data_IF_926589056365
#
_entry.id   IF_926589056365
#
_cell.length_a   1.000
_cell.length_b   1.000
_cell.length_c   1.000
_cell.angle_alpha   90.00
_cell.angle_beta   90.00
_cell.angle_gamma   90.00
#
_symmetry.space_group_name_H-M   'P 1'
#
loop_
_entity.id
_entity.type
_entity.pdbx_description
1 polymer ?
#
# COMPACT_ATOMS: atom_id res chain seq x y z
N UNK A 1 14.92 -18.70 -12.46
CA UNK A 1 13.73 -19.22 -13.37
C UNK A 1 12.25 -19.17 -12.54
N UNK A 2 11.56 -18.38 -12.51
CA UNK A 2 10.58 -17.80 -11.95
C UNK A 2 9.74 -19.03 -11.97
N UNK A 3 9.21 -19.52 -10.79
CA UNK A 3 8.26 -20.94 -11.01
C UNK A 3 6.77 -20.19 -11.14
N UNK A 4 5.61 -20.09 -12.04
CA UNK A 4 4.69 -19.24 -12.65
C UNK A 4 3.27 -20.73 -12.20
N UNK A 5 3.12 -20.88 -11.07
CA UNK A 5 2.00 -22.22 -10.56
C UNK A 5 1.37 -20.79 -9.37
N UNK A 6 0.30 -20.51 -9.92
CA UNK A 6 -0.75 -20.15 -8.33
C UNK A 6 -1.89 -19.03 -9.10
N UNK A 7 -2.62 -19.89 -9.85
CA UNK A 7 -4.63 -18.99 -9.25
C UNK A 7 -5.00 -18.06 -10.09
N UNK A 8 -5.21 -18.59 -11.36
CA UNK A 8 -6.04 -17.95 -12.52
C UNK A 8 -5.53 -16.39 -12.22
N UNK A 9 -4.74 -15.62 -13.13
CA UNK A 9 -4.46 -14.89 -13.32
C UNK A 9 -4.32 -15.19 -15.16
N UNK A 10 -5.31 -14.03 -15.50
CA UNK A 10 -5.82 -14.10 -16.61
C UNK A 10 -4.72 -13.89 -17.67
N UNK A 11 -4.62 -15.14 -18.32
CA UNK A 11 -3.22 -15.41 -19.25
C UNK A 11 -2.77 -14.18 -20.08
N UNK A 12 -3.85 -13.55 -20.85
CA UNK A 12 -3.33 -12.16 -20.88
C UNK A 12 -2.48 -10.93 -20.32
N UNK A 13 -2.74 -10.69 -19.03
CA UNK A 13 -1.72 -9.80 -18.11
C UNK A 13 -0.93 -10.38 -17.45
N UNK A 14 -0.61 -11.74 -17.62
CA UNK A 14 0.93 -12.36 -17.44
C UNK A 14 1.47 -12.36 -18.70
N UNK A 15 0.92 -12.61 -19.83
CA UNK A 15 2.03 -12.22 -21.12
C UNK A 15 2.06 -10.49 -21.28
N UNK A 16 1.04 -10.08 -20.36
CA UNK A 16 1.40 -8.23 -20.86
C UNK A 16 2.20 -8.22 -20.26
N UNK A 17 2.49 -8.38 -19.00
CA UNK A 17 4.08 -8.38 -17.79
C UNK A 17 5.11 -8.75 -18.18
N UNK A 18 5.22 -9.89 -18.88
CA UNK A 18 6.40 -10.57 -19.18
C UNK A 18 6.76 -9.77 -20.21
N UNK A 19 5.83 -9.58 -21.32
CA UNK A 19 6.39 -8.53 -22.55
C UNK A 19 6.93 -7.34 -22.37
N UNK A 20 6.23 -6.62 -20.81
CA UNK A 20 6.95 -5.69 -20.34
C UNK A 20 8.17 -5.66 -19.53
N UNK A 21 8.48 -6.93 -19.16
CA UNK A 21 9.49 -7.10 -18.40
C UNK A 21 10.73 -7.32 -19.40
N UNK A 22 10.83 -8.08 -20.55
CA UNK A 22 11.51 -8.23 -21.71
C UNK A 22 11.84 -7.11 -22.34
N UNK A 23 10.98 -5.73 -21.86
CA UNK A 23 12.00 -4.01 -22.39
C UNK A 23 12.69 -3.48 -21.62
N UNK A 24 13.97 -3.03 -22.47
CA UNK A 24 14.65 -1.92 -21.68
C UNK A 24 13.83 -1.02 -20.69
N UNK A 25 14.30 -1.05 -19.66
CA UNK A 25 13.63 -0.04 -18.29
C UNK A 25 13.65 1.09 -19.31
N UNK A 26 14.72 1.46 -20.19
CA UNK A 26 14.52 3.63 -20.22
C UNK A 26 13.84 3.62 -21.68
N UNK A 27 13.19 2.42 -21.93
CA UNK A 27 11.82 2.12 -23.37
C UNK A 27 10.83 2.83 -23.06
N UNK A 28 10.55 4.08 -24.07
CA UNK A 28 9.54 4.77 -23.30
C UNK A 28 7.96 4.06 -23.92
N UNK A 29 7.39 3.87 -22.71
CA UNK A 29 5.70 3.46 -23.00
C UNK A 29 4.70 4.13 -23.24
N UNK A 30 4.22 3.39 -24.79
CA UNK A 30 3.04 3.78 -25.31
C UNK A 30 1.89 4.66 -24.13
N UNK A 31 0.96 5.20 -24.67
CA UNK A 31 0.19 5.53 -24.45
C UNK A 31 -1.12 4.39 -23.76
N UNK A 32 -1.17 3.60 -24.65
CA UNK A 32 -1.93 2.38 -24.54
C UNK A 32 -1.31 1.51 -23.55
N UNK A 33 -0.21 1.09 -23.27
CA UNK A 33 0.71 0.91 -22.34
C UNK A 33 0.61 0.83 -20.83
N UNK A 34 0.35 2.44 -20.79
CA UNK A 34 0.43 3.57 -20.01
C UNK A 34 -1.37 2.65 -19.11
N UNK A 35 -2.06 3.10 -20.12
CA UNK A 35 -3.60 2.43 -19.93
C UNK A 35 -3.83 1.50 -19.45
N UNK A 36 -3.11 -0.08 -20.33
CA UNK A 36 -3.28 -1.35 -19.75
C UNK A 36 -2.72 -1.31 -18.48
N UNK A 37 -1.60 -1.11 -18.04
CA UNK A 37 -1.16 -1.00 -16.52
C UNK A 37 -2.04 -0.57 -15.84
N UNK A 38 -2.30 0.57 -15.99
CA UNK A 38 -3.52 1.41 -15.28
C UNK A 38 -5.20 0.55 -14.75
N UNK A 39 -5.16 0.28 -15.84
CA UNK A 39 -6.30 -0.54 -15.82
C UNK A 39 -6.22 -2.41 -14.98
N UNK A 40 -4.99 -2.32 -14.94
CA UNK A 40 -4.58 -3.86 -14.35
C UNK A 40 -4.50 -3.63 -12.60
N UNK A 41 -3.95 -2.52 -12.25
CA UNK A 41 -3.63 -2.54 -11.18
C UNK A 41 -4.60 -3.12 -9.88
N UNK A 42 -5.54 -2.65 -9.99
CA UNK A 42 -6.41 -3.38 -9.28
C UNK A 42 -6.90 -4.57 -8.65
N UNK A 43 -6.76 -4.64 -10.54
CA UNK A 43 -6.92 -6.87 -9.74
C UNK A 43 -5.66 -7.50 -9.92
N UNK A 44 -4.51 -6.69 -10.05
CA UNK A 44 -3.24 -7.25 -9.47
C UNK A 44 -3.16 -7.19 -7.77
N UNK A 45 -3.32 -5.58 -7.49
CA UNK A 45 -3.76 -5.33 -5.89
C UNK A 45 -4.84 -6.66 -4.97
N UNK A 46 -5.75 -7.19 -5.30
CA UNK A 46 -6.65 -7.68 -5.39
C UNK A 46 -6.22 -9.13 -5.16
N UNK A 47 -5.53 -9.63 -6.37
CA UNK A 47 -4.72 -10.57 -6.09
C UNK A 47 -3.29 -11.16 -5.15
N UNK A 48 -2.61 -10.48 -5.41
CA UNK A 48 -1.01 -10.44 -4.69
C UNK A 48 -1.86 -10.15 -3.27
N UNK A 49 -2.88 -8.99 -2.59
CA UNK A 49 -3.30 -9.28 -1.41
C UNK A 49 -4.01 -10.36 -0.85
N UNK A 50 -5.09 -11.04 -1.56
CA UNK A 50 -5.13 -12.69 -1.85
C UNK A 50 -4.56 -13.54 -1.70
N UNK A 51 -3.72 -13.88 -2.49
CA UNK A 51 -2.50 -14.36 -2.30
C UNK A 51 -1.61 -14.93 -1.06
N UNK A 52 -1.39 -13.60 -0.73
CA UNK A 52 -0.59 -13.12 0.10
C UNK A 52 0.72 -13.30 -0.13
N UNK A 53 0.89 -12.22 -1.68
CA UNK A 53 2.32 -11.91 -1.90
C UNK A 53 2.40 -10.52 -2.72
N UNK A 54 3.58 -10.91 -2.87
CA UNK A 54 3.97 -9.27 -3.29
C UNK A 54 3.46 -9.06 -4.56
N UNK A 55 3.28 -8.08 -5.17
CA UNK A 55 2.65 -7.78 -7.04
C UNK A 55 4.19 -8.08 -7.85
N UNK A 56 3.55 -8.42 -8.95
CA UNK A 56 4.47 -8.82 -9.97
C UNK A 56 4.79 -7.64 -10.50
N UNK A 57 4.50 -6.33 -10.56
CA UNK A 57 4.68 -4.81 -10.20
C UNK A 57 5.84 -4.51 -9.30
N UNK A 58 6.25 -5.33 -8.12
CA UNK A 58 7.15 -4.50 -7.23
C UNK A 58 8.76 -4.94 -7.51
N UNK A 59 8.65 -4.60 -8.34
CA UNK A 59 10.36 -4.27 -8.79
C UNK A 59 10.64 -2.88 -9.26
N UNK A 60 11.86 -2.48 -8.40
CA UNK A 60 12.38 -1.23 -9.00
C UNK A 60 12.55 -0.55 -10.26
N UNK A 61 12.66 -1.39 -11.21
CA UNK A 61 12.17 -0.99 -12.61
C UNK A 61 11.25 -0.43 -12.96
N UNK A 62 10.06 -0.45 -12.41
CA UNK A 62 8.66 0.10 -12.42
C UNK A 62 8.45 1.12 -11.91
N UNK A 63 9.00 1.49 -10.86
CA UNK A 63 9.23 3.14 -10.54
C UNK A 63 9.59 4.00 -11.50
N UNK A 64 10.40 3.77 -12.72
CA UNK A 64 10.56 4.87 -13.92
C UNK A 64 9.25 5.30 -14.53
N UNK A 65 8.38 4.13 -14.42
CA UNK A 65 7.05 4.00 -15.20
C UNK A 65 6.10 5.54 -14.93
N UNK A 66 5.54 6.30 -15.67
CA UNK A 66 4.65 7.59 -15.05
C UNK A 66 3.54 6.39 -15.48
N UNK A 67 2.87 6.27 -14.54
CA UNK A 67 1.64 5.92 -14.53
C UNK A 67 -0.42 6.91 -14.22
N UNK A 68 0.37 7.51 -15.34
CA UNK A 68 -0.97 8.38 -15.55
C UNK A 68 -1.83 7.63 -16.67
N UNK A 69 -2.99 8.67 -16.67
CA UNK A 69 -3.84 8.42 -18.13
C UNK A 69 -3.78 9.32 -18.96
N UNK A 70 -3.61 9.19 -20.40
CA UNK A 70 -3.44 10.14 -21.25
C UNK A 70 -4.57 11.22 -21.48
N UNK A 71 -4.31 12.10 -21.52
CA UNK A 71 -5.02 13.58 -20.90
C UNK A 71 -5.12 13.91 -20.01
N UNK A 72 -4.63 13.66 -18.63
CA UNK A 72 -4.60 14.05 -17.50
C UNK A 72 -4.19 14.88 -17.11
N UNK A 73 -4.74 15.79 -16.27
CA UNK A 73 -3.87 17.21 -15.64
C UNK A 73 -2.99 16.68 -15.04
N UNK A 74 -1.65 17.89 -14.64
CA UNK A 74 -0.82 17.04 -13.91
C UNK A 74 -0.78 16.42 -12.96
N UNK A 75 -1.69 17.26 -11.80
CA UNK A 75 -1.80 16.94 -10.72
C UNK A 75 -2.69 15.73 -10.74
N UNK A 76 -4.04 15.32 -11.63
CA UNK A 76 -4.15 14.04 -11.56
C UNK A 76 -3.19 12.80 -11.83
N UNK A 77 -2.67 13.47 -12.72
CA UNK A 77 -1.13 12.11 -13.16
C UNK A 77 -0.64 11.62 -12.10
N UNK A 78 0.11 13.04 -11.74
CA UNK A 78 1.18 12.81 -10.15
C UNK A 78 0.10 12.11 -9.05
N UNK A 79 -1.15 11.93 -8.74
CA UNK A 79 -1.84 11.27 -8.08
C UNK A 79 -2.42 10.35 -8.51
N UNK A 80 -2.42 9.67 -10.00
CA UNK A 80 -2.22 8.22 -10.47
C UNK A 80 -1.13 7.85 -10.30
N UNK A 81 -0.30 8.29 -10.43
CA UNK A 81 1.24 7.98 -10.00
C UNK A 81 1.80 7.03 -8.78
N UNK A 82 1.48 8.03 -7.47
CA UNK A 82 1.13 7.53 -6.41
C UNK A 82 0.27 6.63 -5.88
N UNK A 83 -1.00 6.67 -6.53
CA UNK A 83 -1.44 5.46 -6.35
C UNK A 83 -1.16 4.24 -6.76
N UNK A 84 -0.89 4.34 -7.93
CA UNK A 84 -0.17 2.94 -8.55
C UNK A 84 0.79 2.85 -7.93
N UNK A 85 1.48 3.14 -7.30
CA UNK A 85 2.73 2.82 -6.60
C UNK A 85 2.36 2.32 -5.50
N UNK A 86 1.54 2.77 -4.52
CA UNK A 86 0.96 2.04 -3.52
C UNK A 86 0.57 0.89 -3.86
N UNK A 87 -0.87 0.83 -4.80
CA UNK A 87 -1.27 -0.59 -5.20
C UNK A 87 -0.21 -1.60 -5.40
N UNK A 88 0.88 -1.37 -6.13
CA UNK A 88 1.56 -2.11 -6.42
C UNK A 88 2.66 -2.74 -5.15
N UNK A 89 3.05 -2.00 -3.99
CA UNK A 89 3.94 -1.81 -3.30
C UNK A 89 3.18 -2.45 -2.00
N UNK A 90 2.30 -1.89 -1.08
CA UNK A 90 1.01 -2.52 -0.12
C UNK A 90 1.19 -4.06 -0.28
N UNK A 91 0.75 -4.65 -0.99
CA UNK A 91 0.44 -6.21 -0.77
C UNK A 91 1.96 -6.76 -0.36
N UNK A 92 2.87 -6.28 -0.77
CA UNK A 92 3.81 -6.71 -0.41
C UNK A 92 4.22 -6.67 1.56
N UNK A 93 4.16 -5.18 1.40
CA UNK A 93 3.66 -5.14 2.84
C UNK A 93 2.74 -5.66 3.81
N UNK A 94 1.57 -6.30 3.19
CA UNK A 94 0.51 -7.03 3.34
C UNK A 94 1.00 -8.79 3.63
N UNK A 95 1.88 -8.89 2.98
CA UNK A 95 1.73 -10.31 2.87
C UNK A 95 2.90 -10.23 4.14
N UNK A 96 4.24 -9.46 4.37
CA UNK A 96 5.49 -9.40 5.24
C UNK A 96 4.48 -9.19 6.57
N UNK A 97 3.71 -8.60 6.82
CA UNK A 97 3.31 -7.95 8.08
C UNK A 97 1.77 -9.40 8.63
N UNK A 98 0.89 -10.43 7.11
CA UNK A 98 1.24 -11.91 7.56
C UNK A 98 1.97 -12.93 8.13
N UNK A 99 3.00 -12.44 7.66
CA UNK A 99 4.12 -13.58 7.95
C UNK A 99 4.70 -13.19 9.22
N UNK A 100 4.56 -11.98 9.76
CA UNK A 100 5.06 -11.82 11.35
C UNK A 100 4.19 -11.84 12.54
N UNK A 101 2.78 -11.70 11.96
CA UNK A 101 1.45 -12.20 12.94
C UNK A 101 1.80 -14.00 12.77
N UNK A 102 1.67 -14.67 11.94
CA UNK A 102 1.89 -16.18 12.42
C UNK A 102 3.05 -16.85 12.76
N UNK A 103 4.38 -15.74 12.80
CA UNK A 103 5.45 -16.21 13.52
C UNK A 103 5.25 -16.39 14.77
N UNK A 104 5.39 -17.54 15.94
CA UNK A 104 5.19 -17.14 17.23
C UNK A 104 6.29 -16.17 18.29
N UNK A 105 7.33 -16.52 17.34
CA UNK A 105 8.38 -15.31 17.83
C UNK A 105 9.18 -14.36 16.85
N UNK A 106 8.54 -13.57 15.61
CA UNK A 106 8.96 -12.42 14.65
C UNK A 106 10.61 -12.00 15.54
N UNK A 107 11.44 -12.08 14.90
CA UNK A 107 12.88 -11.62 15.04
C UNK A 107 12.77 -9.99 14.90
N UNK A 108 13.42 -9.45 15.26
CA UNK A 108 13.78 -7.42 15.15
C UNK A 108 13.97 -7.36 13.86
N UNK A 109 14.84 -8.40 13.21
CA UNK A 109 15.44 -7.89 11.65
C UNK A 109 13.83 -8.09 10.90
N UNK A 110 13.18 -9.20 11.36
CA UNK A 110 11.62 -9.17 10.59
C UNK A 110 11.00 -8.17 10.63
N UNK A 111 11.07 -7.29 11.95
CA UNK A 111 10.18 -6.16 12.35
C UNK A 111 10.83 -4.70 11.51
N UNK A 112 12.00 -4.73 11.35
CA UNK A 112 13.08 -3.64 10.95
C UNK A 112 12.65 -3.82 9.32
N UNK A 113 12.98 -4.78 8.32
CA UNK A 113 12.04 -4.94 7.36
C UNK A 113 10.80 -4.33 7.13
N UNK A 114 9.76 -4.70 7.82
CA UNK A 114 8.36 -3.98 7.69
C UNK A 114 8.64 -2.88 8.21
N UNK A 115 9.34 -2.36 8.94
CA UNK A 115 9.44 -0.94 9.43
C UNK A 115 9.65 0.09 8.27
N UNK A 116 10.74 -0.63 7.45
CA UNK A 116 11.48 0.33 6.80
C UNK A 116 10.29 0.40 5.29
N UNK A 117 9.81 -1.00 5.38
CA UNK A 117 9.02 -0.71 3.93
C UNK A 117 7.74 0.51 4.26
N UNK A 118 6.64 -0.07 5.65
CA UNK A 118 5.88 1.24 5.62
C UNK A 118 6.28 2.78 5.80
N UNK A 119 7.93 2.86 5.81
CA UNK A 119 8.25 4.33 5.94
C UNK A 119 8.64 4.83 4.55
N UNK A 120 9.21 3.97 3.64
CA UNK A 120 9.15 4.17 2.54
C UNK A 120 7.60 4.31 1.38
N UNK A 121 6.85 3.89 1.94
CA UNK A 121 5.03 3.89 1.59
C UNK A 121 4.80 5.01 1.88
N UNK A 122 5.02 5.55 3.41
CA UNK A 122 4.41 6.53 4.13
C UNK A 122 4.87 7.83 3.32
N UNK A 123 6.00 7.97 2.66
CA UNK A 123 6.81 8.75 1.90
C UNK A 123 6.35 9.08 0.49
N UNK A 124 5.41 8.06 0.15
CA UNK A 124 4.92 8.26 -1.38
C UNK A 124 3.86 9.44 -1.06
N UNK A 125 3.88 10.48 -0.64
CA UNK A 125 2.95 11.49 -1.02
C UNK A 125 3.42 12.57 -1.96
N UNK A 126 2.54 13.78 -2.47
CA UNK A 126 2.31 15.05 -3.04
C UNK A 126 1.53 15.67 -2.52
N UNK A 127 1.37 16.43 -2.01
CA UNK A 127 0.67 16.98 -0.63
C UNK A 127 0.01 18.51 -1.65
N UNK A 128 1.04 18.77 -2.73
CA UNK A 128 0.62 20.04 -4.13
C UNK A 128 -0.44 19.51 -4.58
N UNK A 129 -0.42 18.22 -5.62
CA UNK A 129 -1.00 17.22 -6.28
C UNK A 129 -2.32 16.95 -5.48
N UNK A 130 -2.20 16.20 -4.53
CA UNK A 130 -3.62 16.03 -3.46
C UNK A 130 -4.43 17.14 -3.13
N UNK A 131 -3.96 18.34 -2.87
CA UNK A 131 -4.66 19.33 -2.06
C UNK A 131 -5.39 19.89 -3.74
N UNK A 132 -4.45 20.05 -4.62
CA UNK A 132 -5.13 20.42 -6.64
C UNK A 132 -6.22 19.45 -7.03
N UNK A 133 -6.12 18.22 -6.28
CA UNK A 133 -7.56 17.20 -7.15
C UNK A 133 -8.48 17.48 -6.06
N UNK A 134 -8.01 17.69 -4.10
CA UNK A 134 -9.00 17.87 -3.62
C UNK A 134 -10.52 18.98 -3.79
N UNK A 135 -9.38 20.65 -4.56
CA UNK A 135 -10.05 21.47 -4.35
C UNK A 135 -11.02 21.20 -5.44
N UNK A 136 -10.76 20.33 -6.84
CA UNK A 136 -11.54 20.33 -7.84
C UNK A 136 -12.98 19.07 -7.89
N UNK A 137 -13.10 18.92 -6.38
CA UNK A 137 -14.45 17.86 -5.78
C UNK A 137 -15.14 19.25 -5.14
N UNK A 138 -16.61 18.87 -6.03
CA UNK A 138 -17.34 19.66 -5.42
C UNK A 138 -18.09 19.02 -3.95
N UNK A 139 -18.63 19.66 -3.07
CA UNK A 139 -19.54 19.06 -2.03
C UNK A 139 -21.10 19.59 -2.44
N UNK A 140 -21.52 18.84 -2.55
CA UNK A 140 -23.16 19.23 -2.78
C UNK A 140 -24.23 18.67 -1.56
N UNK A 141 -24.91 19.74 -1.35
CA UNK A 141 -26.00 18.99 0.16
C UNK A 141 -26.65 17.68 -0.64
N UNK A 142 -26.22 16.76 0.06
CA UNK A 142 -27.31 15.75 -0.52
C UNK A 142 -29.42 15.62 0.10
N UNK A 143 -29.89 16.54 -1.39
CA UNK A 143 -31.12 16.66 -0.98
C UNK A 143 -31.37 15.57 -0.87
N UNK A 144 -32.55 15.51 0.19
CA UNK A 144 -33.52 13.96 0.35
C UNK A 144 -34.81 14.14 0.66
N UNK A 145 -35.96 14.26 0.36
CA UNK A 145 -37.09 14.55 0.35
C UNK A 145 -37.76 13.46 1.15
N UNK A 146 -37.07 12.64 1.91
CA UNK A 146 -37.55 10.86 2.62
C UNK A 146 -36.61 10.80 3.88
N UNK A 147 -37.20 11.54 5.17
CA UNK A 147 -37.23 11.05 6.89
C UNK A 147 -35.93 10.49 7.44
N UNK A 148 -35.24 10.35 6.74
CA UNK A 148 -34.19 9.27 7.01
C UNK A 148 -32.48 9.93 6.27
N UNK A 149 -32.01 10.74 7.05
CA UNK A 149 -30.74 11.42 6.35
C UNK A 149 -29.76 10.50 7.07
N UNK A 150 -29.30 9.36 5.97
CA UNK A 150 -27.97 8.60 6.07
C UNK A 150 -26.77 9.73 6.08
N UNK A 151 -26.22 10.49 5.26
CA UNK A 151 -25.44 11.44 4.80
C UNK A 151 -25.44 12.90 4.60
N UNK A 152 -25.07 13.70 5.32
CA UNK A 152 -25.43 15.19 4.91
C UNK A 152 -24.71 15.92 3.65
N UNK A 153 -23.85 15.50 2.82
CA UNK A 153 -23.41 16.07 2.23
C UNK A 153 -23.11 14.71 1.01
N UNK A 154 -22.73 15.22 -0.65
CA UNK A 154 -22.65 13.88 -1.64
C UNK A 154 -21.35 14.85 -2.06
N UNK A 155 -20.59 13.80 -3.18
CA UNK A 155 -19.08 14.48 -3.73
C UNK A 155 -19.49 14.37 -4.93
N UNK A 156 -19.01 15.57 -5.57
CA UNK A 156 -19.20 15.53 -7.31
C UNK A 156 -17.27 15.49 -7.65
N UNK A 157 -16.76 14.53 -8.48
CA UNK A 157 -16.26 14.29 -9.10
C UNK A 157 -15.89 14.83 -10.63
N UNK A 158 -14.50 15.91 -11.01
CA UNK A 158 -14.58 15.87 -12.51
C UNK A 158 -15.23 14.96 -13.40
N UNK A 159 -14.22 13.54 -13.03
CA UNK A 159 -14.54 12.82 -14.09
C UNK A 159 -14.16 11.29 -12.83
N UNK A 160 -14.71 9.78 -13.59
CA UNK A 160 -14.17 9.18 -13.10
C UNK A 160 -13.20 8.36 -12.57
N UNK A 161 -11.95 8.85 -13.61
CA UNK A 161 -11.07 9.03 -12.99
C UNK A 161 -10.25 10.15 -12.19
N UNK A 162 -10.74 10.78 -11.96
CA UNK A 162 -10.60 11.57 -10.66
C UNK A 162 -11.17 11.25 -9.62
N UNK A 163 -11.89 10.54 -9.17
CA UNK A 163 -12.63 9.35 -8.18
C UNK A 163 -12.15 8.79 -7.78
N UNK A 164 -11.23 7.58 -8.63
CA UNK A 164 -10.65 6.65 -8.96
C UNK A 164 -9.04 6.53 -8.11
N UNK A 165 -8.98 7.88 -8.66
CA UNK A 165 -7.83 8.30 -7.99
C UNK A 165 -7.37 8.85 -6.23
N UNK A 166 -8.56 9.77 -6.48
CA UNK A 166 -8.53 10.09 -4.97
C UNK A 166 -8.34 9.37 -4.14
N UNK A 167 -9.75 8.55 -4.06
CA UNK A 167 -10.46 7.33 -3.31
C UNK A 167 -9.58 6.16 -2.89
N UNK A 168 -8.98 5.75 -3.95
CA UNK A 168 -8.42 4.55 -4.22
C UNK A 168 -6.61 5.18 -3.61
N UNK A 169 -6.19 6.13 -3.74
CA UNK A 169 -4.87 7.03 -2.99
C UNK A 169 -5.13 7.11 -1.50
N UNK A 170 -6.22 7.33 -1.23
CA UNK A 170 -6.30 7.49 0.06
C UNK A 170 -6.67 6.29 1.43
N UNK A 171 -7.76 5.29 0.00
CA UNK A 171 -7.66 3.95 1.08
C UNK A 171 -6.76 2.83 1.19
N UNK A 172 -5.37 3.32 0.20
CA UNK A 172 -4.05 2.56 0.33
C UNK A 172 -3.53 3.35 1.01
N UNK A 173 -3.29 4.67 1.94
CA UNK A 173 -2.87 5.27 2.37
C UNK A 173 -3.06 4.96 3.64
N UNK A 174 -4.58 4.85 3.93
CA UNK A 174 -5.21 4.58 5.38
C UNK A 174 -4.87 2.99 5.69
N UNK A 175 -4.71 2.36 4.69
CA UNK A 175 -4.03 0.96 4.62
C UNK A 175 -2.25 0.92 5.23
N UNK A 176 -1.87 1.50 4.80
CA UNK A 176 -0.80 2.02 5.49
C UNK A 176 -0.19 2.12 6.78
N UNK A 177 -1.52 3.58 6.79
CA UNK A 177 -1.42 3.95 8.39
C UNK A 177 -1.59 2.88 9.67
N UNK A 178 -2.89 2.10 8.81
CA UNK A 178 -3.33 1.34 10.06
C UNK A 178 -2.13 0.04 10.05
N UNK A 179 -1.78 -0.60 9.42
CA UNK A 179 -0.38 -1.64 9.37
C UNK A 179 0.72 -1.04 10.37
N UNK A 180 0.82 0.34 9.99
CA UNK A 180 1.81 1.08 11.03
C UNK A 180 1.49 0.41 12.54
N UNK A 181 0.32 1.30 12.90
CA UNK A 181 -0.25 1.49 14.27
C UNK A 181 -0.26 -0.24 14.88
N UNK A 182 -0.73 -1.34 14.05
CA UNK A 182 -0.71 -2.45 14.23
C UNK A 182 0.57 -3.31 14.73
N UNK A 183 1.80 -2.75 13.67
CA UNK A 183 3.30 -3.15 13.85
C UNK A 183 4.03 -2.06 15.16
N UNK A 184 3.51 -1.38 15.73
CA UNK A 184 3.40 -0.57 16.53
C UNK A 184 3.34 -1.11 17.84
N UNK A 185 1.85 -1.47 17.54
CA UNK A 185 1.07 -2.57 18.83
C UNK A 185 2.17 -3.80 19.31
N UNK A 186 2.50 -4.53 17.90
CA UNK A 186 2.93 -5.72 18.15
C UNK A 186 4.48 -5.35 18.75
N UNK A 187 4.84 -4.61 18.41
CA UNK A 187 6.61 -4.19 18.69
C UNK A 187 6.49 -4.09 20.48
N UNK A 188 5.61 -2.79 20.89
CA UNK A 188 4.99 -3.17 22.49
C UNK A 188 4.98 -4.36 23.24
N UNK A 189 4.11 -5.04 22.75
CA UNK A 189 4.17 -6.38 23.45
C UNK A 189 5.10 -7.17 23.41
N UNK A 190 5.77 -7.16 22.19
CA UNK A 190 6.91 -8.06 22.89
C UNK A 190 8.41 -7.75 23.71
N UNK A 191 8.73 -6.18 23.61
CA UNK A 191 8.81 -5.37 24.46
C UNK A 191 8.92 -5.95 26.39
N UNK A 192 7.30 -5.52 26.28
CA UNK A 192 7.14 -6.21 27.65
C UNK A 192 6.89 -7.52 28.00
N UNK A 193 7.05 -8.22 27.05
CA UNK A 193 7.38 -9.84 27.71
C UNK A 193 8.42 -10.42 27.55
N UNK A 194 9.64 -9.17 26.95
CA UNK A 194 11.21 -9.37 27.19
C UNK A 194 11.20 -8.82 28.07
N UNK A 195 10.66 -8.18 29.06
CA UNK A 195 10.93 -7.35 30.17
C UNK A 195 10.43 -8.22 31.47
N UNK A 196 8.81 -8.35 31.45
CA UNK A 196 8.63 -9.54 32.14
C UNK A 196 9.35 -11.28 31.98
N UNK A 197 9.84 -11.50 31.08
CA UNK A 197 11.18 -12.86 31.46
C UNK A 197 11.68 -12.54 32.16
N UNK A 198 12.87 -11.61 31.86
CA UNK A 198 13.92 -11.25 32.72
C UNK A 198 13.65 -10.65 33.90
N UNK A 199 12.36 -9.96 34.72
CA UNK A 199 12.23 -9.68 35.75
C UNK A 199 11.66 -11.40 36.57
N UNK A 200 11.38 -12.29 36.22
CA UNK A 200 11.05 -13.68 36.56
C UNK A 200 12.13 -14.91 36.49
N UNK A 201 12.86 -14.24 36.45
CA UNK A 201 14.02 -15.06 36.89
C UNK A 201 14.80 -14.91 37.88
N UNK A 202 14.14 -15.70 39.48
CA UNK A 202 14.67 -15.42 40.70
C UNK A 202 16.17 -15.13 41.10
N UNK A 203 16.71 -15.36 40.29
CA UNK A 203 18.51 -15.60 40.29
C UNK A 203 18.73 -14.39 40.58
N UNK A 204 18.05 -12.90 40.20
CA UNK A 204 18.58 -11.90 40.03
C UNK A 204 18.42 -10.78 40.65
N UNK A 205 17.30 -11.13 41.24
CA UNK A 205 17.23 -9.90 42.68
C UNK A 205 17.58 -10.27 43.71
N UNK A 206 18.70 -10.92 43.99
CA UNK A 206 19.46 -10.61 45.25
C UNK A 206 20.84 -10.30 45.14
N UNK A 207 21.09 -9.73 44.03
CA UNK A 207 22.44 -8.95 43.98
C UNK A 207 22.47 -7.65 44.10
N UNK A 208 21.56 -6.77 43.43
CA UNK A 208 21.22 -5.30 43.50
C UNK A 208 21.30 -4.93 44.83
N UNK A 209 20.91 -5.86 45.85
CA UNK A 209 19.97 -4.96 47.38
C UNK A 209 22.02 -5.54 48.27
N UNK A 210 23.06 -5.79 47.70
CA UNK A 210 24.14 -5.99 48.00
C UNK A 210 24.82 -4.70 48.46
N UNK A 211 24.81 -3.79 47.25
CA UNK A 211 26.01 -3.11 47.32
C UNK A 211 25.66 -1.41 47.32
N UNK A 212 24.71 -1.07 48.56
CA UNK A 212 24.59 0.18 49.02
C UNK A 212 24.66 0.10 50.53
#
# INVERSE_FOLDING_TARGET
MADFRTGDEVPHFNGFRVIMAARPVDAHLSDFGHYLIWQSIDKEFITACGLGRASGWDEDRWDALRFSTPGSSSELGALQGLMTRLAVKVPNLIAEMRLIRERTKPTISDLQVVLQLVQQLLLLEDADAESQVLHQVKIVPSGMTTKRVVMASSYTFRSYDQSVALIHYWYLRLIVIKLRLDLDQTHRKQFESALFVRTSRPEYICRVIREV
#
